data_IF_214829544203
#
_entry.id   IF_214829544203
#
_cell.length_a   1.000
_cell.length_b   1.000
_cell.length_c   1.000
_cell.angle_alpha   90.00
_cell.angle_beta   90.00
_cell.angle_gamma   90.00
#
_symmetry.space_group_name_H-M   'P 1'
#
loop_
_entity.id
_entity.type
_entity.pdbx_description
1 polymer ?
#
# COMPACT_ATOMS: atom_id res chain seq x y z
N UNK A 1 -0.42 13.50 -3.67
CA UNK A 1 -0.61 12.79 -5.05
C UNK A 1 -1.18 13.80 -5.78
N UNK A 2 -1.03 14.14 -6.85
CA UNK A 2 -1.96 15.05 -7.78
C UNK A 2 -3.32 14.38 -7.81
N UNK A 3 -4.71 15.15 -7.94
CA UNK A 3 -5.75 14.57 -7.86
C UNK A 3 -5.68 14.30 -9.24
N UNK A 4 -5.92 13.40 -9.62
CA UNK A 4 -5.88 12.69 -11.06
C UNK A 4 -7.51 12.99 -11.57
N UNK A 5 -8.56 13.27 -10.61
CA UNK A 5 -9.95 13.92 -11.18
C UNK A 5 -9.68 15.20 -11.98
N UNK A 6 -8.59 15.79 -11.93
CA UNK A 6 -8.59 17.17 -12.53
C UNK A 6 -8.46 17.12 -13.99
N UNK A 7 -7.71 15.58 -14.18
CA UNK A 7 -7.12 15.64 -15.40
C UNK A 7 -7.73 14.70 -16.19
N UNK A 8 -9.62 14.18 -16.25
CA UNK A 8 -10.35 13.71 -16.67
C UNK A 8 -10.88 14.23 -17.83
N UNK A 9 -11.15 13.41 -18.87
CA UNK A 9 -11.43 13.93 -20.15
C UNK A 9 -12.50 14.77 -20.08
N UNK A 10 -13.23 14.70 -19.26
CA UNK A 10 -14.39 15.34 -19.00
C UNK A 10 -14.37 16.59 -18.92
N UNK A 11 -13.13 17.11 -17.93
CA UNK A 11 -12.37 18.51 -17.68
C UNK A 11 -11.51 18.97 -19.08
N UNK A 12 -11.45 18.64 -20.06
CA UNK A 12 -10.73 18.69 -21.23
C UNK A 12 -11.80 19.13 -22.15
N UNK A 13 -12.27 19.28 -21.99
CA UNK A 13 -13.09 19.76 -23.21
C UNK A 13 -13.78 21.54 -23.39
N UNK A 14 -12.27 22.05 -23.20
CA UNK A 14 -12.07 23.88 -23.80
C UNK A 14 -11.00 23.71 -25.05
N UNK A 15 -11.27 24.86 -25.93
CA UNK A 15 -10.06 25.00 -26.96
C UNK A 15 -8.84 25.26 -26.27
N UNK A 16 -8.08 24.55 -27.02
CA UNK A 16 -6.73 24.39 -26.24
C UNK A 16 -6.16 23.54 -25.18
N UNK A 17 -7.24 22.61 -24.49
CA UNK A 17 -6.90 21.51 -24.11
C UNK A 17 -5.46 20.90 -24.31
N UNK A 18 -5.22 20.47 -25.51
CA UNK A 18 -4.08 19.57 -26.27
C UNK A 18 -2.69 20.15 -25.66
N UNK A 19 -2.61 21.64 -25.32
CA UNK A 19 -1.43 22.56 -25.50
C UNK A 19 -0.85 21.92 -23.94
N UNK A 20 -1.89 21.96 -23.04
CA UNK A 20 -1.81 21.44 -21.48
C UNK A 20 -1.27 19.92 -21.29
N UNK A 21 -1.23 18.88 -22.31
CA UNK A 21 -0.70 17.68 -22.39
C UNK A 21 0.28 17.73 -22.56
N UNK A 22 0.93 18.52 -23.32
CA UNK A 22 2.70 18.30 -23.72
C UNK A 22 3.38 18.78 -22.68
N UNK A 23 2.83 19.97 -22.10
CA UNK A 23 3.95 19.95 -20.62
C UNK A 23 3.78 19.57 -19.04
N UNK A 24 3.18 18.37 -19.21
CA UNK A 24 2.14 17.62 -17.91
C UNK A 24 3.60 17.09 -17.33
N UNK A 25 4.31 17.51 -16.25
CA UNK A 25 4.95 16.34 -15.35
C UNK A 25 4.01 15.55 -14.36
N UNK A 26 4.48 14.51 -14.64
CA UNK A 26 3.53 13.55 -13.62
C UNK A 26 5.00 13.15 -12.82
N UNK A 27 4.37 13.52 -11.70
CA UNK A 27 4.31 13.24 -9.85
C UNK A 27 4.19 11.91 -9.73
N UNK A 28 5.05 10.81 -9.62
CA UNK A 28 4.74 9.05 -8.96
C UNK A 28 5.48 8.83 -7.94
N UNK A 29 4.91 7.93 -7.60
CA UNK A 29 5.90 7.30 -6.35
C UNK A 29 5.98 5.98 -6.91
N UNK A 30 7.17 5.79 -7.49
CA UNK A 30 6.90 4.63 -8.12
C UNK A 30 8.42 4.18 -7.21
N UNK A 31 8.07 2.17 -7.06
CA UNK A 31 8.78 1.37 -6.23
C UNK A 31 10.13 2.31 -5.31
N UNK A 32 10.94 2.22 -6.73
CA UNK A 32 12.43 3.16 -5.95
C UNK A 32 12.14 4.38 -5.39
N UNK A 33 11.01 5.59 -5.59
CA UNK A 33 10.88 6.55 -5.10
C UNK A 33 10.70 6.59 -3.44
N UNK A 34 9.58 5.22 -3.65
CA UNK A 34 9.26 4.92 -1.74
C UNK A 34 10.18 4.11 -0.95
N UNK A 35 11.40 3.81 -1.73
CA UNK A 35 12.72 3.00 -0.59
C UNK A 35 13.52 4.37 -0.66
N UNK A 36 13.51 5.55 -1.61
CA UNK A 36 14.61 6.30 -1.33
C UNK A 36 13.80 7.62 0.11
N UNK A 37 12.31 7.58 -0.02
CA UNK A 37 11.77 8.22 0.62
C UNK A 37 12.01 7.90 2.26
N UNK A 38 11.96 6.25 2.19
CA UNK A 38 11.88 5.03 3.47
C UNK A 38 13.30 5.62 3.59
N UNK A 39 14.60 4.93 2.95
CA UNK A 39 15.97 5.56 3.66
C UNK A 39 16.01 6.74 3.64
N UNK A 40 15.91 8.18 3.26
CA UNK A 40 16.27 9.27 3.36
C UNK A 40 15.36 9.41 4.95
N UNK A 41 14.28 9.20 5.16
CA UNK A 41 13.64 9.10 6.68
C UNK A 41 14.38 8.84 7.80
N UNK A 42 14.78 7.57 7.10
CA UNK A 42 15.46 6.73 8.73
C UNK A 42 17.34 7.13 8.65
N UNK A 43 17.59 7.40 7.68
CA UNK A 43 19.48 8.09 7.51
C UNK A 43 19.03 9.86 8.59
N UNK A 44 18.23 10.30 8.74
CA UNK A 44 18.10 11.57 9.20
C UNK A 44 17.64 11.33 10.55
N UNK A 45 16.86 10.16 10.99
CA UNK A 45 16.59 10.18 12.64
C UNK A 45 17.38 9.94 13.34
N UNK A 46 18.85 9.65 13.26
CA UNK A 46 19.59 9.92 13.89
C UNK A 46 20.80 8.86 13.70
N UNK A 47 22.03 9.84 14.45
CA UNK A 47 23.16 9.09 13.81
C UNK A 47 23.40 7.21 13.85
N UNK A 48 22.88 6.90 14.90
CA UNK A 48 22.94 4.71 14.88
C UNK A 48 22.44 4.33 13.75
N UNK A 49 21.35 5.09 13.15
CA UNK A 49 20.28 4.40 11.70
C UNK A 49 21.49 4.52 11.11
N UNK A 50 21.92 5.84 11.03
CA UNK A 50 22.85 6.34 9.43
C UNK A 50 24.27 5.65 9.22
N UNK A 51 24.63 5.65 10.28
CA UNK A 51 25.35 4.15 10.68
C UNK A 51 25.14 3.16 9.98
N UNK A 52 24.02 2.54 10.49
CA UNK A 52 23.48 1.18 10.08
C UNK A 52 23.54 1.38 8.28
N UNK A 53 22.54 2.59 7.82
CA UNK A 53 22.61 2.81 6.56
C UNK A 53 23.87 2.42 5.56
N UNK A 54 24.65 3.47 6.00
CA UNK A 54 26.19 3.28 5.54
C UNK A 54 26.70 1.69 5.37
N UNK A 55 26.69 0.59 6.32
CA UNK A 55 27.09 -0.66 6.10
C UNK A 55 26.89 -0.99 4.58
N UNK A 56 25.41 -0.82 3.20
CA UNK A 56 25.17 -0.89 2.79
C UNK A 56 25.66 -0.12 1.39
N UNK A 57 26.87 -0.04 0.77
CA UNK A 57 27.65 0.46 0.01
C UNK A 57 26.32 1.20 -0.92
N UNK A 58 26.78 2.12 -1.48
CA UNK A 58 26.11 3.14 -2.27
C UNK A 58 24.80 3.57 -2.03
N UNK A 59 24.21 2.98 -1.03
CA UNK A 59 22.87 3.56 -0.47
C UNK A 59 22.96 4.87 -0.08
N UNK A 60 23.42 5.67 0.59
CA UNK A 60 23.76 7.22 0.40
C UNK A 60 24.98 7.64 -0.62
N UNK A 61 24.03 8.55 -1.32
CA UNK A 61 25.58 9.33 -2.23
C UNK A 61 25.89 10.31 -1.89
N UNK A 62 25.02 11.19 -1.06
CA UNK A 62 25.97 12.51 -1.14
C UNK A 62 24.55 13.00 0.60
N UNK A 63 25.40 14.07 0.97
CA UNK A 63 24.94 14.82 2.43
C UNK A 63 24.44 15.96 1.77
N UNK A 64 23.45 17.27 2.05
CA UNK A 64 23.54 18.47 1.83
C UNK A 64 23.09 19.02 3.41
N UNK A 65 23.48 20.07 3.57
CA UNK A 65 23.78 21.18 5.12
C UNK A 65 21.64 21.38 5.37
N UNK A 66 21.00 20.98 3.89
CA UNK A 66 19.46 21.84 4.37
C UNK A 66 18.44 20.30 3.63
N UNK A 67 19.36 19.27 3.13
CA UNK A 67 17.97 18.18 2.82
C UNK A 67 18.79 17.08 3.89
N UNK A 68 19.55 16.99 4.24
CA UNK A 68 20.15 16.05 5.06
C UNK A 68 20.93 14.84 3.66
N UNK A 69 20.63 13.37 3.81
CA UNK A 69 21.40 12.78 3.23
C UNK A 69 20.60 12.19 2.32
N UNK A 70 21.25 12.21 1.35
CA UNK A 70 20.65 12.18 -0.24
C UNK A 70 20.64 10.61 -0.33
N UNK A 71 20.07 9.45 -1.19
CA UNK A 71 19.66 8.35 -1.06
C UNK A 71 20.22 7.94 -2.92
N UNK A 72 21.05 6.72 -3.14
CA UNK A 72 20.94 6.86 -4.48
C UNK A 72 20.09 6.56 -5.11
N UNK A 73 20.18 6.73 -6.93
CA UNK A 73 18.99 6.27 -7.96
C UNK A 73 19.38 4.99 -8.39
N UNK A 74 20.36 4.46 -7.75
CA UNK A 74 20.57 3.29 -8.41
C UNK A 74 19.32 2.25 -7.26
N UNK A 75 19.04 1.09 -8.04
CA UNK A 75 18.24 0.01 -7.29
C UNK A 75 18.83 -1.05 -6.40
N UNK A 76 19.83 -1.26 -7.04
CA UNK A 76 20.53 -2.34 -6.06
C UNK A 76 20.86 -1.92 -4.70
N UNK A 77 21.58 -0.96 -4.09
CA UNK A 77 21.35 -1.02 -2.75
C UNK A 77 20.26 -0.72 -2.07
N UNK A 78 19.10 -1.14 -2.27
CA UNK A 78 18.12 -0.73 -2.03
C UNK A 78 17.25 -2.11 -1.33
N UNK A 79 17.54 -3.34 -2.57
CA UNK A 79 17.31 -4.45 -2.67
C UNK A 79 18.33 -5.01 -1.19
N UNK A 80 19.91 -4.82 -2.26
CA UNK A 80 20.75 -5.44 -0.39
C UNK A 80 20.38 -4.93 0.64
N UNK A 81 20.04 -3.64 1.12
CA UNK A 81 19.47 -3.20 2.38
C UNK A 81 17.91 -3.86 2.96
N UNK A 82 17.41 -4.46 1.96
CA UNK A 82 16.47 -5.15 2.37
C UNK A 82 16.87 -6.86 2.50
N UNK A 83 17.50 -7.32 2.01
CA UNK A 83 18.23 -9.04 2.09
C UNK A 83 19.18 -8.20 3.92
N UNK A 84 19.45 -7.23 3.83
CA UNK A 84 20.48 -6.81 4.99
C UNK A 84 19.56 -7.03 6.90
N UNK A 85 18.43 -5.65 6.52
CA UNK A 85 17.52 -5.49 7.17
C UNK A 85 16.35 -6.38 7.67
N UNK A 86 16.32 -7.06 6.66
CA UNK A 86 15.11 -8.46 7.00
C UNK A 86 15.21 -9.74 6.60
N UNK A 87 16.47 -9.74 5.81
CA UNK A 87 16.67 -11.14 5.06
C UNK A 87 16.03 -10.93 3.59
N UNK A 88 17.08 -11.55 2.73
CA UNK A 88 16.45 -12.07 1.21
C UNK A 88 14.94 -12.33 1.02
N UNK A 89 14.65 -13.53 1.43
CA UNK A 89 13.38 -13.76 1.55
C UNK A 89 12.40 -13.75 2.15
N UNK A 90 11.19 -13.70 2.14
CA UNK A 90 10.32 -13.69 3.27
C UNK A 90 9.63 -15.00 3.65
N UNK A 91 10.78 -15.59 3.64
CA UNK A 91 10.74 -16.98 4.25
C UNK A 91 12.34 -17.93 4.14
N UNK A 92 11.90 -19.58 4.07
CA UNK A 92 13.00 -19.99 3.65
C UNK A 92 14.00 -19.80 2.59
N UNK A 93 13.11 -19.76 1.57
CA UNK A 93 13.43 -20.18 0.11
C UNK A 93 12.80 -19.34 -0.90
N UNK A 94 13.81 -18.78 -1.91
CA UNK A 94 13.23 -18.07 -3.32
C UNK A 94 11.86 -17.54 -3.77
N UNK A 95 10.95 -19.26 -3.32
CA UNK A 95 9.36 -19.58 -3.77
C UNK A 95 8.34 -18.82 -2.42
N UNK A 96 9.00 -18.39 -1.29
CA UNK A 96 8.41 -17.17 -0.33
C UNK A 96 8.48 -16.08 -1.27
N UNK A 97 9.19 -15.18 -2.02
CA UNK A 97 9.46 -14.24 -2.51
C UNK A 97 10.28 -13.60 -2.16
N UNK A 98 10.61 -12.78 -2.59
CA UNK A 98 12.03 -11.70 -2.58
C UNK A 98 11.68 -10.48 -1.53
N UNK A 99 12.11 -10.31 -0.62
CA UNK A 99 11.48 -9.27 0.19
C UNK A 99 11.44 -7.75 -0.49
N UNK A 100 12.44 -7.27 -1.04
CA UNK A 100 12.71 -6.19 -1.66
C UNK A 100 11.30 -5.95 -2.41
N UNK A 101 10.70 -7.09 -3.37
CA UNK A 101 9.67 -7.43 -4.42
C UNK A 101 8.51 -7.87 -3.61
N UNK A 102 8.25 -7.91 -2.49
CA UNK A 102 7.43 -8.42 -1.75
C UNK A 102 6.63 -7.07 -1.06
N UNK A 103 7.16 -6.08 -0.64
CA UNK A 103 7.02 -5.52 0.14
C UNK A 103 5.46 -4.70 -1.10
N UNK A 104 6.27 -4.00 -1.97
CA UNK A 104 5.39 -3.45 -2.90
C UNK A 104 4.14 -3.80 -3.56
N UNK A 105 4.57 -5.19 -3.62
CA UNK A 105 3.51 -6.14 -4.00
C UNK A 105 2.31 -6.52 -3.36
N UNK A 106 2.67 -6.31 -2.20
CA UNK A 106 1.41 -6.52 -1.12
C UNK A 106 0.98 -5.18 -0.62
N UNK A 107 1.45 -4.11 -1.11
CA UNK A 107 0.79 -2.57 -0.89
C UNK A 107 0.39 -2.11 -1.94
N UNK A 108 0.95 -2.29 -2.95
CA UNK A 108 -0.13 -1.66 -4.10
C UNK A 108 -1.40 -1.88 -4.53
N UNK A 109 -2.33 -1.06 -5.06
CA UNK A 109 -3.57 -1.28 -5.35
C UNK A 109 -3.53 -2.08 -6.41
N UNK A 110 -4.67 -2.34 -7.59
CA UNK A 110 -5.14 -2.67 -8.58
C UNK A 110 -4.59 -1.99 -10.04
N UNK A 111 -4.04 -1.17 -10.03
CA UNK A 111 -3.56 -0.09 -10.64
C UNK A 111 -1.62 -0.05 -10.62
N UNK A 112 -1.53 -0.21 -9.16
CA UNK A 112 -0.19 -0.69 -9.01
C UNK A 112 0.28 0.52 -8.56
N UNK A 113 -0.37 1.37 -7.93
CA UNK A 113 -0.01 2.37 -7.09
C UNK A 113 0.18 2.61 -5.75
N UNK A 114 1.00 2.94 -4.70
CA UNK A 114 1.30 2.76 -3.56
C UNK A 114 1.19 3.99 -2.75
N UNK A 115 0.75 3.99 -1.76
CA UNK A 115 0.25 5.21 -0.94
C UNK A 115 2.14 5.58 -0.54
N UNK A 116 2.30 6.84 -0.63
CA UNK A 116 3.93 5.99 0.71
C UNK A 116 3.81 6.43 1.80
N UNK A 117 2.50 6.94 2.55
CA UNK A 117 1.94 6.83 3.99
C UNK A 117 1.69 5.00 4.32
N UNK A 118 1.19 4.12 3.30
CA UNK A 118 1.15 2.99 3.71
C UNK A 118 2.55 1.89 3.90
N UNK A 119 3.39 2.34 2.91
CA UNK A 119 4.71 1.69 2.71
C UNK A 119 5.54 2.13 3.70
N UNK A 120 5.45 3.48 4.37
CA UNK A 120 6.42 3.85 5.85
C UNK A 120 5.29 3.24 6.80
N UNK A 121 4.07 2.91 6.87
CA UNK A 121 3.64 2.40 7.89
C UNK A 121 3.90 0.66 8.43
N UNK A 122 3.86 0.19 6.98
CA UNK A 122 4.45 -1.32 7.16
C UNK A 122 6.11 -1.27 8.10
N UNK A 123 6.77 -0.62 7.88
CA UNK A 123 8.31 -0.46 8.27
C UNK A 123 7.83 -0.43 10.05
N UNK A 124 6.95 1.01 10.49
CA UNK A 124 6.47 1.55 11.77
C UNK A 124 5.74 0.25 12.47
N UNK A 125 4.84 -0.15 11.83
CA UNK A 125 4.10 -1.34 12.66
C UNK A 125 4.86 -2.61 12.70
N UNK A 126 6.15 -3.04 11.74
CA UNK A 126 6.58 -4.30 12.35
C UNK A 126 7.52 -3.83 12.83
N UNK A 127 8.70 -2.58 13.17
CA UNK A 127 9.10 -2.40 13.96
C UNK A 127 8.34 -2.08 15.14
N UNK A 128 7.22 -1.66 15.82
CA UNK A 128 6.05 -1.25 16.50
C UNK A 128 6.26 -3.30 16.88
N UNK A 129 5.58 -4.12 16.57
CA UNK A 129 5.50 -5.78 16.57
C UNK A 129 6.96 -6.73 16.93
N UNK A 130 8.51 -5.88 16.70
CA UNK A 130 9.63 -6.04 17.11
C UNK A 130 10.11 -6.02 18.42
N UNK A 131 9.39 -4.64 18.83
CA UNK A 131 10.14 -4.30 20.02
C UNK A 131 10.33 -5.46 21.50
N UNK A 132 9.13 -6.00 21.42
CA UNK A 132 9.14 -7.29 22.45
C UNK A 132 9.85 -8.28 22.35
N UNK A 133 10.36 -8.61 21.60
CA UNK A 133 11.56 -9.69 20.74
C UNK A 133 12.76 -9.23 20.39
N UNK A 134 13.36 -8.64 20.50
CA UNK A 134 14.22 -7.55 19.67
C UNK A 134 15.66 -8.74 19.62
N UNK A 135 15.63 -9.68 20.94
CA UNK A 135 16.39 -10.46 21.22
C UNK A 135 16.16 -11.66 20.38
N UNK A 136 15.45 -12.46 19.43
CA UNK A 136 14.98 -13.09 18.45
C UNK A 136 15.80 -12.73 17.28
N UNK A 137 16.27 -11.28 16.99
CA UNK A 137 17.04 -10.75 16.46
C UNK A 137 18.21 -11.11 16.28
N UNK A 138 19.15 -11.90 15.16
CA UNK A 138 20.46 -12.40 14.95
C UNK A 138 21.48 -11.62 13.41
N UNK A 139 22.47 -11.22 14.22
CA UNK A 139 23.38 -10.20 13.14
C UNK A 139 22.75 -8.70 12.73
N UNK A 140 22.66 -8.51 11.76
CA UNK A 140 22.49 -7.29 11.22
C UNK A 140 20.55 -6.57 10.83
N UNK A 141 20.31 -7.95 11.12
CA UNK A 141 18.84 -7.74 10.90
C UNK A 141 18.10 -6.64 12.18
N UNK A 142 17.00 -5.97 11.44
CA UNK A 142 16.35 -5.25 12.59
C UNK A 142 15.08 -5.41 12.43
N UNK A 143 14.83 -6.70 11.18
CA UNK A 143 13.08 -7.44 11.51
C UNK A 143 13.41 -8.95 11.12
N UNK A 144 12.18 -9.54 10.81
CA UNK A 144 11.89 -10.86 10.32
C UNK A 144 10.99 -10.61 9.53
N UNK A 145 10.71 -11.49 8.58
CA UNK A 145 9.69 -11.45 7.24
C UNK A 145 8.57 -11.66 7.97
N UNK A 146 8.14 -12.14 9.12
CA UNK A 146 6.82 -12.53 10.13
C UNK A 146 6.14 -10.98 10.65
N UNK A 147 7.54 -9.92 10.70
CA UNK A 147 7.02 -8.78 11.43
C UNK A 147 5.84 -8.21 10.35
N UNK A 148 6.59 -7.93 8.95
CA UNK A 148 6.16 -7.34 8.09
C UNK A 148 4.57 -8.01 7.47
N UNK A 149 4.67 -9.68 7.69
CA UNK A 149 3.35 -10.00 7.36
C UNK A 149 2.28 -9.81 8.37
N UNK A 150 3.23 -9.54 9.42
CA UNK A 150 1.59 -8.95 10.82
C UNK A 150 1.15 -7.80 10.68
N UNK A 151 2.53 -6.70 10.08
CA UNK A 151 2.23 -5.10 9.46
C UNK A 151 1.52 -5.06 8.65
N UNK A 152 1.34 -5.80 7.57
CA UNK A 152 0.16 -5.58 6.38
C UNK A 152 -1.24 -5.63 6.88
N UNK A 153 -1.95 -6.26 7.39
CA UNK A 153 -2.78 -6.33 8.26
C UNK A 153 -2.81 -5.24 9.21
N UNK A 154 -2.43 -4.54 9.77
CA UNK A 154 -2.57 -3.24 10.53
C UNK A 154 -2.45 -1.72 9.29
N UNK A 155 -1.59 -2.12 8.73
CA UNK A 155 -1.32 -1.34 7.20
C UNK A 155 -3.31 -1.17 6.58
N UNK A 156 -3.37 -2.45 6.01
CA UNK A 156 -4.48 -2.27 5.66
C UNK A 156 -6.07 -1.49 6.45
N UNK A 157 -5.64 -2.18 7.11
CA UNK A 157 -6.78 -1.75 8.21
C UNK A 157 -6.88 0.17 8.19
N UNK A 158 -5.65 1.00 8.64
CA UNK A 158 -4.83 1.95 8.63
C UNK A 158 -5.29 2.51 7.22
N UNK A 159 -5.26 2.07 6.10
CA UNK A 159 -5.39 2.74 4.69
C UNK A 159 -7.45 3.07 4.42
N UNK A 160 -7.64 1.37 4.81
CA UNK A 160 -9.19 1.73 5.41
C UNK A 160 -9.73 3.30 6.26
N UNK A 161 -9.42 3.23 7.06
CA UNK A 161 -9.27 4.13 8.08
C UNK A 161 -9.20 5.93 7.47
N UNK A 162 -7.74 6.07 6.30
CA UNK A 162 -7.37 7.31 6.19
C UNK A 162 -8.62 7.30 4.87
N UNK A 163 -8.90 6.16 3.57
CA UNK A 163 -9.90 6.38 2.92
C UNK A 163 -11.01 7.11 3.38
N UNK A 164 -11.64 6.41 4.36
CA UNK A 164 -12.96 6.97 5.21
C UNK A 164 -12.67 8.54 5.94
N UNK A 165 -11.79 8.40 6.48
CA UNK A 165 -11.60 9.76 6.91
C UNK A 165 -10.85 11.00 6.18
N UNK A 166 -10.61 10.76 5.32
CA UNK A 166 -9.98 11.88 4.66
C UNK A 166 -9.84 12.39 2.78
N UNK A 167 -10.65 11.11 2.23
CA UNK A 167 -11.20 10.82 1.19
C UNK A 167 -12.60 10.62 1.01
N UNK A 168 -13.16 9.73 1.11
CA UNK A 168 -14.28 8.92 0.91
C UNK A 168 -14.80 8.16 2.17
N UNK A 169 -15.72 9.01 2.59
CA UNK A 169 -16.42 8.67 4.15
C UNK A 169 -17.43 7.62 4.23
N UNK A 170 -18.34 7.24 2.74
CA UNK A 170 -18.88 6.79 2.12
C UNK A 170 -18.31 4.80 2.24
N UNK A 171 -17.28 4.84 2.36
CA UNK A 171 -16.59 3.55 2.07
C UNK A 171 -16.84 2.54 3.40
N UNK A 172 -17.00 3.37 4.62
CA UNK A 172 -17.13 3.35 5.80
C UNK A 172 -18.20 1.58 6.03
N UNK A 173 -19.30 1.85 5.25
CA UNK A 173 -20.53 1.23 5.25
C UNK A 173 -20.05 0.06 4.91
N UNK A 174 -19.24 -0.31 3.49
CA UNK A 174 -18.72 -1.34 2.74
C UNK A 174 -18.35 -2.31 4.26
N UNK A 175 -17.37 -2.02 5.31
CA UNK A 175 -16.71 -2.46 5.86
C UNK A 175 -17.62 -3.64 6.64
N UNK A 176 -19.19 -3.27 6.72
CA UNK A 176 -20.07 -4.38 7.65
C UNK A 176 -20.44 -5.24 6.57
N UNK A 177 -20.87 -4.62 4.74
CA UNK A 177 -21.22 -5.71 3.92
C UNK A 177 -20.07 -6.35 3.20
N UNK A 178 -18.76 -6.26 3.34
CA UNK A 178 -17.93 -7.11 2.85
C UNK A 178 -17.63 -8.30 3.78
N UNK A 179 -17.60 -7.81 4.76
CA UNK A 179 -17.17 -8.53 6.41
C UNK A 179 -17.43 -10.05 5.88
N UNK A 180 -16.40 -10.59 5.84
CA UNK A 180 -16.01 -12.56 6.01
C UNK A 180 -16.43 -12.85 4.78
N UNK A 181 -16.65 -11.88 3.43
CA UNK A 181 -16.84 -12.61 2.53
C UNK A 181 -15.41 -12.89 1.32
N UNK A 182 -15.76 -13.41 0.69
CA UNK A 182 -14.33 -14.35 -0.05
C UNK A 182 -13.80 -13.67 -1.96
N UNK A 183 -12.84 -13.36 -1.61
CA UNK A 183 -12.46 -13.12 -3.55
C UNK A 183 -11.65 -13.72 -3.78
N UNK A 184 -11.09 -14.14 -4.85
CA UNK A 184 -11.96 -13.62 -5.95
C UNK A 184 -14.05 -13.69 -6.03
N UNK A 185 -14.68 -13.47 -6.09
CA UNK A 185 -16.11 -13.57 -6.21
C UNK A 185 -16.40 -13.63 -7.42
N UNK A 186 -17.47 -13.81 -7.91
CA UNK A 186 -18.59 -13.46 -8.72
C UNK A 186 -19.20 -12.07 -8.89
N UNK A 187 -19.13 -11.24 -9.92
CA UNK A 187 -19.61 -9.98 -10.29
C UNK A 187 -21.10 -9.70 -9.42
N UNK A 188 -22.50 -10.95 -10.19
CA UNK A 188 -23.46 -10.83 -9.63
C UNK A 188 -23.68 -10.88 -8.10
N UNK A 189 -22.48 -11.48 -7.17
CA UNK A 189 -22.77 -11.49 -5.46
C UNK A 189 -22.20 -10.13 -4.87
N UNK A 190 -21.15 -9.62 -5.60
CA UNK A 190 -20.57 -8.12 -5.17
C UNK A 190 -21.71 -7.27 -5.04
N UNK A 191 -22.73 -7.45 -6.80
CA UNK A 191 -24.14 -6.61 -7.14
C UNK A 191 -25.09 -6.31 -6.16
N UNK A 192 -25.48 -7.84 -5.09
CA UNK A 192 -26.31 -7.78 -4.51
C UNK A 192 -25.70 -7.18 -3.11
N UNK A 193 -24.37 -7.50 -2.80
CA UNK A 193 -23.71 -6.84 -1.53
C UNK A 193 -23.85 -5.23 -1.82
N UNK A 194 -23.55 -4.95 -2.51
CA UNK A 194 -23.55 -3.47 -3.30
C UNK A 194 -24.94 -2.74 -3.11
N UNK A 195 -25.96 -3.56 -3.29
CA UNK A 195 -27.48 -2.99 -3.46
C UNK A 195 -28.26 -3.46 -1.87
N UNK A 196 -27.17 -4.29 -1.21
CA UNK A 196 -28.04 -4.42 0.47
C UNK A 196 -26.87 -4.07 1.25
N UNK A 197 -26.31 -2.65 1.00
CA UNK A 197 -25.47 -1.92 1.87
C UNK A 197 -25.96 -1.21 2.77
N UNK A 198 -26.45 -0.49 3.65
CA UNK A 198 -26.93 0.38 4.60
C UNK A 198 -25.84 1.33 4.30
N UNK A 199 -25.87 2.53 2.63
CA UNK A 199 -25.55 3.31 2.76
C UNK A 199 -26.61 4.59 2.88
N UNK A 200 -25.24 5.76 4.16
CA UNK A 200 -25.72 6.85 4.71
C UNK A 200 -26.71 7.52 3.87
N UNK A 201 -27.73 8.22 4.41
CA UNK A 201 -28.27 9.13 3.79
C UNK A 201 -27.51 10.94 4.05
N UNK A 202 -26.49 10.98 4.68
CA UNK A 202 -25.78 12.18 5.08
C UNK A 202 -24.99 12.51 3.55
N UNK A 203 -25.38 13.37 3.53
CA UNK A 203 -25.02 14.25 2.12
C UNK A 203 -23.24 13.80 2.27
N UNK A 204 -22.67 13.78 2.96
CA UNK A 204 -21.00 13.40 2.66
C UNK A 204 -20.83 11.80 3.07
N UNK A 205 -21.39 11.13 3.51
CA UNK A 205 -21.32 9.74 3.52
C UNK A 205 -22.25 9.37 2.64
N UNK A 206 -22.92 9.23 1.73
CA UNK A 206 -23.25 9.14 0.71
C UNK A 206 -22.43 8.54 -0.68
N UNK A 207 -22.62 7.41 -1.03
CA UNK A 207 -21.68 7.08 -2.39
C UNK A 207 -22.40 8.44 -3.25
N UNK A 208 -21.15 8.42 -4.15
CA UNK A 208 -21.61 9.13 -5.37
C UNK A 208 -22.91 9.20 -6.64
N UNK A 209 -23.21 7.53 -6.27
CA UNK A 209 -24.32 6.83 -7.35
C UNK A 209 -25.20 5.85 -5.92
N UNK A 210 -26.35 5.95 -6.51
CA UNK A 210 -27.27 4.88 -6.08
C UNK A 210 -26.97 3.41 -6.31
N UNK A 211 -27.06 3.29 -8.28
CA UNK A 211 -26.76 2.06 -8.76
C UNK A 211 -25.79 1.48 -8.22
N UNK A 212 -25.84 -0.30 -8.19
CA UNK A 212 -24.93 -0.90 -7.62
C UNK A 212 -23.18 -1.18 -8.74
N UNK A 213 -24.09 -0.99 -10.11
CA UNK A 213 -22.96 -0.86 -10.95
C UNK A 213 -21.99 0.17 -10.90
N UNK A 214 -22.60 1.12 -11.06
CA UNK A 214 -21.94 2.24 -11.04
C UNK A 214 -21.03 2.62 -9.27
N UNK A 215 -21.56 2.37 -8.46
CA UNK A 215 -20.80 2.02 -6.83
C UNK A 215 -19.09 1.02 -7.58
N UNK A 216 -19.33 0.13 -8.14
CA UNK A 216 -19.17 -1.12 -8.81
C UNK A 216 -17.63 -0.21 -9.81
N UNK A 217 -18.03 0.09 -10.71
CA UNK A 217 -17.47 1.08 -11.30
C UNK A 217 -16.60 2.30 -10.33
N UNK A 218 -16.27 2.77 -9.51
CA UNK A 218 -15.88 3.75 -8.67
C UNK A 218 -14.95 3.27 -8.12
N UNK A 219 -15.31 2.06 -7.47
CA UNK A 219 -14.21 1.32 -6.56
C UNK A 219 -13.53 0.61 -7.40
N UNK A 220 -13.64 0.03 -8.85
CA UNK A 220 -12.62 -0.02 -9.92
C UNK A 220 -11.39 0.68 -10.15
N UNK A 221 -12.13 2.55 -10.37
CA UNK A 221 -11.01 3.42 -10.02
C UNK A 221 -10.73 4.24 -9.23
N UNK A 222 -11.13 3.91 -8.11
CA UNK A 222 -10.22 3.75 -6.68
C UNK A 222 -9.21 2.90 -6.65
N UNK A 223 -8.52 2.12 -7.40
CA UNK A 223 -8.13 0.82 -7.33
C UNK A 223 -8.12 -0.19 -6.17
N UNK A 224 -9.55 -0.06 -5.61
CA UNK A 224 -10.17 -0.48 -4.83
C UNK A 224 -10.17 -1.92 -4.88
N UNK A 225 -11.12 -2.35 -6.02
CA UNK A 225 -11.52 -3.83 -6.72
C UNK A 225 -10.66 -4.11 -8.30
N UNK A 226 -10.75 -4.99 -8.87
CA UNK A 226 -10.52 -4.77 -10.29
C UNK A 226 -11.17 -6.16 -10.41
N UNK A 227 -11.74 -6.39 -12.01
CA UNK A 227 -12.35 -7.12 -12.58
C UNK A 227 -11.18 -8.30 -13.42
N UNK A 228 -10.89 -9.35 -12.97
CA UNK A 228 -10.72 -10.39 -13.64
C UNK A 228 -10.56 -10.76 -15.25
N UNK A 229 -9.97 -11.35 -15.49
CA UNK A 229 -10.06 -11.80 -16.96
C UNK A 229 -11.46 -13.10 -17.15
N UNK A 230 -11.27 -13.61 -16.03
CA UNK A 230 -12.76 -14.58 -15.81
C UNK A 230 -13.85 -13.90 -15.28
N UNK A 231 -13.94 -12.73 -15.75
CA UNK A 231 -15.35 -11.68 -14.59
C UNK A 231 -15.05 -11.77 -13.24
N UNK A 232 -14.21 -12.54 -12.68
CA UNK A 232 -14.67 -12.47 -10.83
C UNK A 232 -14.10 -10.76 -10.25
N UNK A 233 -14.40 -10.72 -9.23
CA UNK A 233 -14.43 -9.55 -8.73
C UNK A 233 -12.53 -9.90 -7.44
N UNK A 234 -11.99 -8.97 -7.68
CA UNK A 234 -10.57 -8.95 -6.60
C UNK A 234 -10.24 -7.95 -5.68
N UNK A 235 -9.93 -7.80 -4.87
CA UNK A 235 -9.86 -6.85 -4.00
C UNK A 235 -8.35 -7.08 -3.59
N UNK A 236 -6.84 -5.95 -3.74
CA UNK A 236 -5.58 -6.24 -3.50
C UNK A 236 -5.68 -6.37 -2.24
N UNK A 237 -4.13 -6.68 -1.61
CA UNK A 237 -4.01 -7.07 0.08
C UNK A 237 -4.05 -5.65 0.66
N UNK A 238 -3.89 -4.65 0.10
CA UNK A 238 -4.20 -3.84 1.02
C UNK A 238 -5.48 -2.92 1.22
N UNK A 239 -6.25 -3.47 1.14
CA UNK A 239 -7.55 -3.07 1.30
C UNK A 239 -8.66 -4.51 1.65
N UNK A 240 -7.98 -5.53 1.69
CA UNK A 240 -8.42 -6.63 1.99
C UNK A 240 -8.65 -7.11 3.30
N UNK A 241 -7.24 -7.25 4.33
CA UNK A 241 -7.54 -7.09 5.69
C UNK A 241 -8.57 -6.08 6.04
N UNK A 242 -8.24 -4.71 5.43
CA UNK A 242 -8.93 -3.94 5.82
C UNK A 242 -11.05 -3.63 6.06
N UNK A 243 -11.10 -4.67 5.04
CA UNK A 243 -12.92 -4.47 4.59
C UNK A 243 -13.17 -5.94 5.29
N UNK A 244 -11.68 -7.27 6.23
CA UNK A 244 -12.02 -8.36 6.48
C UNK A 244 -12.55 -9.34 5.83
N UNK A 245 -12.26 -8.99 4.54
CA UNK A 245 -12.12 -10.15 3.26
C UNK A 245 -11.41 -10.98 3.14
N UNK A 246 -11.90 -12.40 2.77
CA UNK A 246 -10.54 -13.73 3.08
C UNK A 246 -10.38 -13.90 1.28
N UNK A 247 -9.22 -14.07 1.69
CA UNK A 247 -8.30 -14.65 0.00
C UNK A 247 -8.37 -16.53 0.48
N UNK A 248 -8.56 -17.17 -0.49
CA UNK A 248 -7.49 -18.65 -0.01
C UNK A 248 -6.58 -18.45 -0.58
N UNK A 249 -5.50 -18.91 0.50
CA UNK A 249 -3.97 -18.71 -0.09
C UNK A 249 -3.10 -17.51 0.15
N UNK A 250 -3.91 -16.53 0.60
CA UNK A 250 -3.39 -15.40 1.42
C UNK A 250 -2.81 -15.10 2.62
N UNK A 251 -1.94 -14.40 3.04
CA UNK A 251 -1.09 -14.11 4.04
C UNK A 251 -2.19 -14.58 5.03
N UNK A 252 -1.60 -15.74 6.28
CA UNK A 252 -2.44 -16.10 6.92
C UNK A 252 -1.95 -15.00 8.31
N UNK A 253 -3.17 -14.67 8.93
CA UNK A 253 -3.15 -13.63 10.31
C UNK A 253 -2.92 -14.54 11.22
N UNK A 254 -0.91 -14.43 11.31
CA UNK A 254 -0.26 -14.53 12.69
C UNK A 254 -1.44 -14.31 13.89
N UNK A 255 -1.76 -15.80 14.70
CA UNK A 255 -2.30 -15.88 15.76
C UNK A 255 -1.45 -15.43 16.85
N UNK A 256 -1.45 -13.98 17.14
CA UNK A 256 -0.47 -13.29 18.35
C UNK A 256 -0.80 -14.20 19.79
N UNK A 257 -0.58 -15.32 19.77
CA UNK A 257 -0.42 -15.99 21.31
C UNK A 257 0.13 -14.85 22.42
N UNK A 258 -1.23 -14.39 23.37
CA UNK A 258 -0.88 -14.01 24.32
C UNK A 258 -0.28 -14.78 25.52
#
# INVERSE_FOLDING_TARGET
MLNTDLFREEFLWFPDASKLQGHQTRLEWDKLSLYQLFVKRLANSGQEMSDYLQTVSGLIVDSHPLLGFLPSSDESPYQLLMETMVGKFMGSNPRKGYTYRWIPNHLQDTEGKIVPRSFLKLFSFSAEKRLDKVEELTESLLLKPVDLQAALMDVSQDRIRELVQEEYPWIEALKQSLKGNRVPMEKSKLLEILASTPWSNESDKKPPNSEPEEILQILIQLGILESRLDNRINMPEIYLYGFDVKRPGGIIRPQLTN
#
